data_IF_523202630187
#
_entry.id   IF_523202630187
#
_cell.length_a   1.000
_cell.length_b   1.000
_cell.length_c   1.000
_cell.angle_alpha   90.00
_cell.angle_beta   90.00
_cell.angle_gamma   90.00
#
_symmetry.space_group_name_H-M   'P 1'
#
loop_
_entity.id
_entity.type
_entity.pdbx_description
1 polymer ?
#
# COMPACT_ATOMS: atom_id res chain seq x y z
N UNK A 1 -13.81 -40.22 -25.03
CA UNK A 1 -15.35 -39.48 -24.44
C UNK A 1 -15.13 -38.25 -23.80
N UNK A 2 -15.45 -37.37 -23.82
CA UNK A 2 -15.21 -36.40 -23.17
C UNK A 2 -15.48 -36.31 -21.48
N UNK A 3 -14.44 -35.73 -20.57
CA UNK A 3 -14.32 -35.12 -19.55
C UNK A 3 -13.25 -34.53 -19.06
N UNK A 4 -13.97 -32.92 -20.01
CA UNK A 4 -12.98 -31.90 -20.24
C UNK A 4 -13.81 -30.78 -18.53
N UNK A 5 -13.56 -31.88 -17.33
CA UNK A 5 -13.60 -31.00 -16.06
C UNK A 5 -12.30 -30.35 -15.74
N UNK A 6 -12.50 -29.08 -16.05
CA UNK A 6 -11.53 -27.97 -15.46
C UNK A 6 -10.42 -28.13 -14.95
N UNK A 7 -9.04 -28.81 -15.59
CA UNK A 7 -8.27 -28.83 -14.65
C UNK A 7 -7.29 -27.92 -13.71
N UNK A 8 -7.75 -27.94 -12.66
CA UNK A 8 -6.99 -27.04 -11.65
C UNK A 8 -5.73 -27.59 -11.27
N UNK A 9 -4.93 -27.02 -10.22
CA UNK A 9 -3.66 -27.97 -9.66
C UNK A 9 -4.61 -28.10 -8.38
N UNK A 10 -4.75 -29.47 -7.64
CA UNK A 10 -5.52 -29.96 -6.29
C UNK A 10 -4.37 -30.81 -5.46
N UNK A 11 -4.85 -30.57 -4.47
CA UNK A 11 -4.39 -31.14 -2.99
C UNK A 11 -4.23 -32.25 -3.21
N UNK A 12 -2.70 -33.24 -3.11
CA UNK A 12 -2.63 -34.42 -3.52
C UNK A 12 -1.78 -34.38 -4.90
N UNK A 13 -1.80 -33.33 -5.87
CA UNK A 13 -1.09 -33.25 -6.99
C UNK A 13 -0.89 -31.81 -7.26
N UNK A 14 0.18 -31.35 -6.35
CA UNK A 14 0.88 -29.96 -6.32
C UNK A 14 2.04 -29.80 -6.71
N UNK A 15 2.90 -30.54 -5.54
CA UNK A 15 4.51 -30.76 -6.07
C UNK A 15 4.96 -31.73 -5.21
N UNK A 16 5.80 -31.95 -5.71
CA UNK A 16 6.98 -33.15 -4.66
C UNK A 16 8.16 -32.33 -3.55
N UNK A 17 7.51 -32.91 -2.86
CA UNK A 17 8.04 -32.46 -1.66
C UNK A 17 9.09 -33.44 -0.87
N UNK A 18 9.92 -33.44 -0.25
CA UNK A 18 10.66 -34.87 0.49
C UNK A 18 11.71 -34.18 1.93
N UNK A 19 11.40 -35.14 2.97
CA UNK A 19 11.97 -35.09 4.16
C UNK A 19 11.47 -33.21 4.64
N UNK A 20 10.58 -32.61 5.02
CA UNK A 20 10.09 -31.39 5.72
C UNK A 20 9.03 -31.78 7.13
N UNK A 21 9.69 -31.89 7.97
CA UNK A 21 9.44 -32.04 9.28
C UNK A 21 8.51 -30.79 9.59
N UNK A 22 7.06 -30.13 9.88
CA UNK A 22 6.62 -29.31 10.45
C UNK A 22 5.63 -29.68 11.74
N UNK A 23 6.11 -28.98 12.71
CA UNK A 23 5.18 -29.08 14.36
C UNK A 23 3.88 -27.70 14.24
N UNK A 24 3.19 -28.39 14.86
CA UNK A 24 2.04 -27.61 15.27
C UNK A 24 1.25 -27.62 16.67
N UNK A 25 1.41 -26.49 17.38
CA UNK A 25 0.44 -26.92 18.64
C UNK A 25 -1.45 -26.28 18.31
N UNK A 26 -1.93 -27.10 19.15
CA UNK A 26 -3.70 -26.86 19.10
C UNK A 26 -4.25 -25.70 19.31
N UNK A 27 -4.98 -24.90 18.57
CA UNK A 27 -5.33 -23.40 18.60
C UNK A 27 -5.97 -22.92 20.58
N UNK A 28 -6.11 -23.95 20.92
CA UNK A 28 -6.49 -23.76 22.29
C UNK A 28 -5.57 -23.64 23.22
N UNK A 29 -4.83 -23.84 22.96
CA UNK A 29 -3.33 -24.40 23.97
C UNK A 29 -2.12 -23.17 23.47
N UNK A 30 -2.69 -21.96 21.92
CA UNK A 30 -2.44 -21.00 21.76
C UNK A 30 -2.90 -19.62 22.56
N UNK A 31 -2.17 -18.45 22.78
CA UNK A 31 -2.14 -17.28 22.86
C UNK A 31 -3.02 -16.78 21.20
N UNK A 32 -4.18 -15.95 20.93
CA UNK A 32 -4.72 -15.68 19.76
C UNK A 32 -3.88 -14.22 19.82
N UNK A 33 -3.43 -13.64 20.51
CA UNK A 33 -2.76 -12.96 20.23
C UNK A 33 -1.43 -12.54 20.82
N UNK A 34 -0.18 -13.65 20.56
CA UNK A 34 1.24 -13.47 21.87
C UNK A 34 1.67 -12.44 20.97
N UNK A 35 2.37 -11.55 21.88
CA UNK A 35 3.40 -10.78 21.60
C UNK A 35 3.55 -9.36 21.40
N UNK A 36 2.14 -8.73 21.39
CA UNK A 36 1.79 -7.56 20.54
C UNK A 36 2.61 -6.20 20.43
N UNK A 37 3.12 -6.04 21.88
CA UNK A 37 3.74 -5.07 22.18
C UNK A 37 5.73 -4.97 21.95
N UNK A 38 5.83 -6.64 22.35
CA UNK A 38 7.56 -6.67 22.12
C UNK A 38 7.58 -7.36 20.91
N UNK A 39 6.52 -7.88 20.34
CA UNK A 39 6.79 -8.63 18.99
C UNK A 39 6.49 -7.65 17.35
N UNK A 40 4.84 -7.83 17.40
CA UNK A 40 4.09 -7.17 16.23
C UNK A 40 4.46 -5.57 16.07
N UNK A 41 4.38 -5.17 17.58
CA UNK A 41 4.63 -3.40 17.39
C UNK A 41 6.15 -3.13 16.63
N UNK A 42 7.19 -3.68 17.34
CA UNK A 42 8.46 -3.26 16.48
C UNK A 42 8.40 -3.90 15.09
N UNK A 43 7.85 -4.76 14.75
CA UNK A 43 7.50 -5.40 13.50
C UNK A 43 6.56 -4.66 12.35
N UNK A 44 5.76 -3.87 12.49
CA UNK A 44 4.97 -3.23 11.76
C UNK A 44 5.80 -1.45 11.95
N UNK A 45 6.50 -1.37 12.94
CA UNK A 45 6.91 0.01 12.86
C UNK A 45 8.27 -0.40 11.82
N UNK A 46 9.28 -1.44 11.67
CA UNK A 46 10.35 -1.93 10.97
C UNK A 46 9.05 -1.90 9.17
N UNK A 47 8.11 -2.87 9.09
CA UNK A 47 7.70 -2.63 7.77
C UNK A 47 6.71 -1.52 7.23
N UNK A 48 6.65 -0.62 7.96
CA UNK A 48 6.07 0.72 7.81
C UNK A 48 7.23 1.47 6.77
N UNK A 49 8.38 1.44 8.10
CA UNK A 49 9.75 2.46 7.47
C UNK A 49 10.16 2.09 6.06
N UNK A 50 10.46 0.48 5.91
CA UNK A 50 10.66 -0.04 4.46
C UNK A 50 10.13 0.49 3.53
N UNK A 51 8.80 1.05 3.27
CA UNK A 51 7.78 1.09 2.43
C UNK A 51 7.54 2.31 2.13
N UNK A 52 7.59 4.03 3.69
CA UNK A 52 7.81 5.17 2.96
C UNK A 52 8.17 5.95 2.21
N UNK A 53 9.48 5.77 1.83
CA UNK A 53 10.53 6.00 0.93
C UNK A 53 10.06 5.71 -0.31
N UNK A 54 9.25 4.57 -0.54
CA UNK A 54 8.83 3.77 -1.83
C UNK A 54 7.63 4.98 -2.08
N UNK A 55 6.67 5.14 -1.32
CA UNK A 55 5.46 5.32 -1.76
C UNK A 55 5.31 6.99 -1.51
N UNK A 56 5.51 7.63 0.22
CA UNK A 56 5.50 8.44 0.23
C UNK A 56 5.70 10.09 -0.58
N UNK A 57 7.65 9.84 -1.85
CA UNK A 57 7.45 10.87 -2.28
C UNK A 57 6.97 10.90 -3.34
N UNK A 58 6.11 10.10 -4.18
CA UNK A 58 4.78 10.53 -5.10
C UNK A 58 4.06 10.97 -4.87
N UNK A 59 3.27 10.31 -3.77
CA UNK A 59 2.14 11.15 -3.17
C UNK A 59 2.41 12.40 -2.41
N UNK A 60 3.33 12.90 -1.79
CA UNK A 60 4.03 14.03 -1.62
C UNK A 60 4.32 15.31 -2.50
N UNK A 61 4.57 14.86 -4.18
CA UNK A 61 4.77 15.10 -4.83
C UNK A 61 3.42 15.86 -5.57
N UNK A 62 2.75 14.73 -6.06
CA UNK A 62 1.30 15.00 -6.45
C UNK A 62 0.80 15.95 -5.40
N UNK A 63 0.62 15.80 -4.21
CA UNK A 63 0.15 16.66 -3.63
C UNK A 63 0.41 18.22 -3.93
N UNK A 64 1.71 18.37 -3.89
CA UNK A 64 2.74 19.62 -4.07
C UNK A 64 1.78 20.34 -5.67
N UNK A 65 2.05 19.29 -6.43
CA UNK A 65 1.49 19.88 -7.74
C UNK A 65 0.15 19.93 -7.71
N UNK A 66 -1.20 19.02 -7.09
CA UNK A 66 -1.98 19.70 -6.92
C UNK A 66 -2.32 21.02 -6.26
N UNK A 67 -1.50 21.35 -5.09
CA UNK A 67 -1.70 23.06 -4.27
C UNK A 67 -1.16 23.99 -4.85
N UNK A 68 -0.40 23.89 -5.33
CA UNK A 68 0.21 24.32 -6.65
C UNK A 68 -0.97 25.06 -7.64
N UNK A 69 -1.32 23.58 -8.50
CA UNK A 69 -2.20 24.26 -9.26
C UNK A 69 -3.53 24.89 -9.23
N UNK A 70 -3.62 24.88 -7.45
CA UNK A 70 -5.18 25.13 -7.15
C UNK A 70 -4.77 26.76 -6.83
N UNK A 71 -3.91 27.40 -6.35
CA UNK A 71 -3.36 28.62 -5.83
C UNK A 71 -3.23 29.54 -7.27
N UNK A 72 -2.37 28.76 -7.84
CA UNK A 72 -2.34 29.49 -9.50
C UNK A 72 -3.44 29.66 -10.37
N UNK A 73 -4.15 28.98 -10.37
CA UNK A 73 -5.40 29.03 -11.07
C UNK A 73 -6.25 29.98 -10.48
N UNK A 74 -6.27 29.87 -9.44
CA UNK A 74 -7.11 31.25 -8.45
C UNK A 74 -6.19 32.38 -8.27
N UNK A 75 -5.22 32.61 -8.78
CA UNK A 75 -4.28 33.92 -8.78
C UNK A 75 -4.68 34.55 -10.39
N UNK A 76 -4.71 33.86 -11.22
CA UNK A 76 -4.71 33.98 -12.45
C UNK A 76 -6.32 34.35 -12.73
N UNK A 77 -7.52 33.90 -11.96
CA UNK A 77 -8.71 34.15 -11.89
C UNK A 77 -9.03 35.66 -11.60
N UNK A 78 -7.93 35.87 -10.78
CA UNK A 78 -7.89 37.90 -10.17
C UNK A 78 -7.51 38.56 -11.73
N UNK A 79 -8.66 39.68 -11.51
CA UNK A 79 -8.21 40.99 -12.20
C UNK A 79 -6.65 41.24 -12.25
N UNK A 80 -6.40 41.54 -13.11
CA UNK A 80 -4.46 42.44 -12.70
C UNK A 80 -5.34 44.21 -13.10
N UNK A 81 -4.65 44.58 -11.69
CA UNK A 81 -4.53 46.08 -11.70
C UNK A 81 -4.23 46.84 -12.66
N UNK A 82 -2.91 46.46 -13.34
CA UNK A 82 -2.02 47.30 -14.08
C UNK A 82 -2.83 47.27 -15.48
N UNK A 83 -3.94 46.32 -15.87
CA UNK A 83 -4.17 46.51 -16.97
C UNK A 83 -5.29 47.80 -17.29
N UNK A 84 -5.64 48.40 -16.46
CA UNK A 84 -6.72 49.60 -16.58
C UNK A 84 -5.98 50.99 -16.52
N UNK A 85 -4.45 50.64 -16.30
CA UNK A 85 -3.79 52.38 -15.64
C UNK A 85 -4.11 53.23 -16.94
N UNK A 86 -4.02 52.49 -18.40
CA UNK A 86 -4.21 53.34 -19.34
C UNK A 86 -5.34 53.52 -20.11
N UNK A 87 -6.45 53.00 -19.29
CA UNK A 87 -7.77 52.80 -20.37
C UNK A 87 -8.40 54.48 -20.25
N UNK A 88 -8.04 55.29 -20.38
CA UNK A 88 -8.70 56.38 -20.36
C UNK A 88 -8.67 57.34 -21.70
#
# INVERSE_FOLDING_TARGET
>A
RADTAAMGKHFGNLARVRHVISYSLSPFEQQAFPNVLSHSVPNVARRFASQVLKVVPPLALGYLIYSWGTQEFERLKRKNPADYECDQ
#
